data_IF_417062271462
#
_entry.id   IF_417062271462
#
_cell.length_a   1.000
_cell.length_b   1.000
_cell.length_c   1.000
_cell.angle_alpha   90.00
_cell.angle_beta   90.00
_cell.angle_gamma   90.00
#
_symmetry.space_group_name_H-M   'P 1'
#
loop_
_entity.id
_entity.type
_entity.pdbx_description
1 polymer ?
#
# COMPACT_ATOMS: atom_id res chain seq x y z
N UNK A 1 -31.86 31.81 -72.80
CA UNK A 1 -32.17 32.84 -71.47
C UNK A 1 -31.99 32.73 -70.53
N UNK A 2 -31.38 33.38 -69.41
CA UNK A 2 -30.50 33.14 -68.22
C UNK A 2 -30.99 32.69 -66.82
N UNK A 3 -29.86 31.88 -66.05
CA UNK A 3 -28.95 32.80 -65.43
C UNK A 3 -29.32 33.30 -63.62
N UNK A 4 -29.02 33.01 -62.35
CA UNK A 4 -28.80 33.35 -61.43
C UNK A 4 -28.92 32.76 -60.04
N UNK A 5 -28.01 32.37 -59.87
CA UNK A 5 -26.98 32.16 -58.56
C UNK A 5 -27.06 32.94 -57.29
N UNK A 6 -26.28 32.08 -56.24
CA UNK A 6 -25.52 32.47 -55.20
C UNK A 6 -25.95 32.11 -54.16
N UNK A 7 -25.31 31.91 -53.26
CA UNK A 7 -23.88 32.23 -52.53
C UNK A 7 -23.75 31.80 -51.48
N UNK A 8 -22.46 31.25 -50.83
CA UNK A 8 -21.63 31.38 -49.51
C UNK A 8 -22.29 31.13 -47.98
N UNK A 9 -21.63 30.29 -46.97
CA UNK A 9 -20.43 29.74 -46.55
C UNK A 9 -20.80 28.92 -45.53
N UNK A 10 -19.66 28.11 -45.14
CA UNK A 10 -18.59 28.51 -44.01
C UNK A 10 -18.22 27.39 -43.72
N UNK A 11 -16.89 26.93 -43.45
CA UNK A 11 -16.17 26.74 -43.17
C UNK A 11 -16.73 26.00 -41.59
N UNK A 12 -16.38 24.69 -40.88
CA UNK A 12 -15.59 24.16 -39.38
C UNK A 12 -15.03 23.29 -39.80
N UNK A 13 -13.55 22.99 -40.04
CA UNK A 13 -12.68 21.91 -39.71
C UNK A 13 -12.75 21.73 -37.78
N UNK A 14 -13.06 20.78 -37.36
CA UNK A 14 -11.95 20.31 -35.99
C UNK A 14 -12.15 18.79 -36.57
N UNK A 15 -11.25 18.40 -36.67
CA UNK A 15 -9.83 18.75 -35.66
C UNK A 15 -9.54 18.23 -34.61
N UNK A 16 -9.64 16.98 -34.23
CA UNK A 16 -9.47 16.57 -32.51
C UNK A 16 -9.26 14.53 -32.69
N UNK A 17 -8.34 14.75 -33.39
CA UNK A 17 -7.32 13.66 -32.64
C UNK A 17 -7.53 13.32 -31.25
N UNK A 18 -8.04 12.36 -31.36
CA UNK A 18 -7.87 11.43 -30.18
C UNK A 18 -6.86 10.47 -29.96
N UNK A 19 -5.92 11.31 -29.42
CA UNK A 19 -4.30 10.56 -29.29
C UNK A 19 -4.54 10.13 -27.96
N UNK A 20 -5.06 8.98 -28.49
CA UNK A 20 -4.75 8.18 -27.46
C UNK A 20 -3.74 8.44 -26.24
N UNK A 21 -3.06 9.17 -26.02
CA UNK A 21 -1.69 8.96 -25.32
C UNK A 21 -1.30 7.82 -24.29
N UNK A 22 -1.07 7.08 -24.81
CA UNK A 22 -0.16 6.65 -24.78
C UNK A 22 1.24 6.94 -23.13
N UNK A 23 0.25 6.42 -22.12
CA UNK A 23 0.99 6.60 -20.96
C UNK A 23 2.11 6.07 -21.17
N UNK A 24 3.03 6.48 -21.60
CA UNK A 24 4.23 5.65 -21.76
C UNK A 24 4.66 4.97 -20.30
N UNK A 25 3.94 4.19 -19.39
CA UNK A 25 4.46 3.65 -18.49
C UNK A 25 6.08 3.01 -18.89
N UNK A 26 6.32 3.86 -18.78
CA UNK A 26 8.39 3.52 -18.61
C UNK A 26 8.35 2.52 -17.22
N UNK A 27 8.92 1.64 -17.35
CA UNK A 27 8.89 0.68 -16.00
C UNK A 27 9.24 1.22 -14.98
N UNK A 28 8.32 1.26 -14.19
CA UNK A 28 8.50 2.42 -12.88
C UNK A 28 9.33 1.45 -12.05
N UNK A 29 10.22 1.68 -12.26
CA UNK A 29 11.44 0.20 -10.98
C UNK A 29 10.96 0.93 -10.05
N UNK A 30 10.05 0.21 -8.96
CA UNK A 30 9.36 0.21 -7.64
C UNK A 30 10.29 0.56 -6.86
N UNK A 31 11.25 0.00 -6.94
CA UNK A 31 12.80 0.25 -6.03
C UNK A 31 13.27 1.77 -5.83
N UNK A 32 12.93 2.36 -7.17
CA UNK A 32 13.27 3.94 -7.23
C UNK A 32 11.79 4.68 -6.49
N UNK A 33 10.74 4.54 -6.45
CA UNK A 33 9.80 5.20 -5.35
C UNK A 33 9.35 4.64 -4.17
N UNK A 34 10.17 3.27 -3.99
CA UNK A 34 10.25 2.89 -2.21
C UNK A 34 10.73 4.25 -1.38
N UNK A 35 12.12 4.78 -1.89
CA UNK A 35 12.56 5.77 -0.92
C UNK A 35 11.81 6.90 -0.50
N UNK A 36 11.22 7.46 -1.56
CA UNK A 36 10.13 8.73 -1.99
C UNK A 36 8.69 8.23 -0.72
N UNK A 37 8.29 6.89 -0.83
CA UNK A 37 6.98 6.84 -0.08
C UNK A 37 7.81 6.49 1.00
N UNK A 38 8.61 6.00 1.83
CA UNK A 38 8.70 6.14 3.03
C UNK A 38 9.29 7.14 3.29
N UNK A 39 9.80 8.17 2.80
CA UNK A 39 10.40 9.59 3.20
C UNK A 39 8.57 10.47 3.42
N UNK A 40 7.69 10.12 2.67
CA UNK A 40 6.31 10.57 2.61
C UNK A 40 5.77 10.21 3.68
N UNK A 41 5.69 8.49 4.07
CA UNK A 41 5.31 8.15 5.13
C UNK A 41 5.75 8.54 6.26
N UNK A 42 6.83 8.44 6.36
CA UNK A 42 7.57 8.65 7.91
C UNK A 42 7.21 10.71 8.18
N UNK A 43 6.95 11.39 6.84
CA UNK A 43 6.40 12.97 6.99
C UNK A 43 5.25 12.86 7.82
N UNK A 44 4.58 11.84 7.80
CA UNK A 44 3.45 11.64 8.12
C UNK A 44 3.07 11.28 9.43
N UNK A 45 4.08 10.69 9.97
CA UNK A 45 4.22 9.63 11.29
C UNK A 45 3.57 8.10 10.85
N UNK A 46 2.97 8.15 9.75
CA UNK A 46 2.88 6.79 9.74
C UNK A 46 2.81 5.83 10.42
N UNK A 47 4.24 5.35 10.81
CA UNK A 47 4.96 4.47 11.64
C UNK A 47 4.61 4.49 12.92
N UNK A 48 4.18 6.22 13.66
CA UNK A 48 3.98 5.80 14.78
C UNK A 48 2.49 5.52 14.92
N UNK A 49 1.68 5.95 14.20
CA UNK A 49 0.15 5.14 14.19
C UNK A 49 0.07 4.17 13.86
N UNK A 50 0.13 3.10 13.38
CA UNK A 50 0.91 2.22 12.82
C UNK A 50 1.37 1.12 14.34
N UNK A 51 2.30 1.88 15.03
CA UNK A 51 2.49 1.42 16.30
C UNK A 51 1.71 1.45 17.38
N UNK A 52 1.44 2.98 17.13
CA UNK A 52 0.26 2.94 18.59
C UNK A 52 -1.10 1.91 18.60
N UNK A 53 -1.79 1.71 17.13
CA UNK A 53 -2.58 0.89 16.57
C UNK A 53 -2.33 -0.46 17.02
N UNK A 54 -1.15 -0.94 17.20
CA UNK A 54 -0.51 -2.03 17.57
C UNK A 54 -0.19 -2.28 19.33
N UNK A 55 0.13 -1.03 19.75
CA UNK A 55 0.47 -1.64 20.96
C UNK A 55 -1.35 -1.53 21.61
N UNK A 56 -2.24 -0.81 21.15
CA UNK A 56 -3.31 -0.73 21.51
C UNK A 56 -3.85 -1.34 21.07
N UNK A 57 -3.68 -2.90 19.98
CA UNK A 57 -4.90 -3.78 20.24
C UNK A 57 -3.76 -5.30 20.21
N UNK A 58 -2.49 -5.31 20.61
CA UNK A 58 -1.58 -6.30 21.13
C UNK A 58 -2.64 -7.09 21.91
N UNK A 59 -3.42 -6.44 22.72
CA UNK A 59 -3.57 -7.39 24.32
C UNK A 59 -4.66 -8.20 23.33
N UNK A 60 -5.13 -8.09 22.65
CA UNK A 60 -6.46 -9.22 21.93
C UNK A 60 -5.59 -10.34 21.33
N UNK A 61 -4.46 -10.17 20.86
CA UNK A 61 -3.41 -11.48 20.83
C UNK A 61 -2.88 -12.18 22.01
N UNK A 62 -2.85 -11.60 22.87
CA UNK A 62 -2.27 -12.58 23.49
C UNK A 62 -2.69 -13.80 24.51
N UNK A 63 -3.78 -14.22 23.87
CA UNK A 63 -4.04 -15.85 24.25
C UNK A 63 -3.33 -16.67 22.28
N UNK A 64 -3.54 -16.09 21.67
CA UNK A 64 -3.20 -16.55 20.22
C UNK A 64 -1.10 -15.88 20.69
N UNK A 65 -1.18 -15.76 20.81
CA UNK A 65 0.65 -15.46 21.53
C UNK A 65 1.13 -16.87 22.41
N UNK A 66 0.26 -16.78 23.60
CA UNK A 66 0.32 -18.16 24.08
C UNK A 66 0.42 -19.60 23.72
N UNK A 67 -0.59 -19.53 22.40
CA UNK A 67 -0.26 -21.00 21.61
C UNK A 67 0.91 -21.27 21.29
N UNK A 68 1.53 -22.62 21.41
CA UNK A 68 2.62 -23.01 21.50
C UNK A 68 2.43 -23.57 20.12
N UNK A 69 1.31 -23.76 19.05
CA UNK A 69 1.11 -24.10 17.56
C UNK A 69 0.43 -23.10 16.68
N UNK A 70 0.55 -23.12 16.06
CA UNK A 70 -0.54 -22.26 15.09
C UNK A 70 -1.91 -23.38 14.95
N UNK A 71 -1.71 -24.26 15.05
CA UNK A 71 -3.02 -25.18 15.05
C UNK A 71 -4.03 -25.44 16.44
N UNK A 72 -3.40 -24.58 17.64
CA UNK A 72 -4.33 -24.62 18.90
C UNK A 72 -4.76 -22.50 19.07
N UNK A 73 -4.39 -21.39 17.82
CA UNK A 73 -4.58 -20.60 17.81
C UNK A 73 -6.31 -20.33 17.44
N UNK A 74 -7.08 -19.74 17.97
CA UNK A 74 -8.26 -19.76 17.82
C UNK A 74 -8.54 -17.90 17.30
N UNK A 75 -8.62 -18.22 15.62
CA UNK A 75 -8.78 -17.32 14.59
C UNK A 75 -10.28 -16.27 14.80
N UNK A 76 -10.36 -15.19 16.36
CA UNK A 76 -10.99 -14.83 16.34
C UNK A 76 -11.57 -13.66 15.34
N UNK A 77 -13.02 -13.67 15.52
CA UNK A 77 -13.13 -12.15 14.43
C UNK A 77 -12.74 -10.90 14.39
N UNK A 78 -12.31 -10.51 15.72
CA UNK A 78 -11.42 -10.08 16.14
C UNK A 78 -10.88 -9.30 15.18
N UNK A 79 -9.37 -10.19 15.32
CA UNK A 79 -8.60 -10.25 14.10
C UNK A 79 -8.50 -9.62 13.28
N UNK A 80 -9.41 -10.61 12.23
CA UNK A 80 -10.34 -10.06 10.61
C UNK A 80 -10.66 -8.17 10.78
N UNK A 81 -11.24 -7.95 11.95
CA UNK A 81 -11.73 -6.83 12.08
C UNK A 81 -10.62 -5.57 12.42
N UNK A 82 -9.27 -6.27 13.46
CA UNK A 82 -8.51 -5.42 13.54
C UNK A 82 -7.51 -5.17 12.45
N UNK A 83 -7.21 -6.54 11.29
CA UNK A 83 -6.36 -6.53 10.21
C UNK A 83 -7.13 -5.20 8.67
N UNK A 84 -8.15 -5.54 8.93
CA UNK A 84 -9.23 -4.55 8.50
C UNK A 84 -9.29 -2.58 8.69
N UNK A 85 -9.35 -2.65 9.88
CA UNK A 85 -8.89 -1.33 10.28
C UNK A 85 -7.68 -0.70 10.16
N UNK A 86 -6.39 -1.98 10.93
CA UNK A 86 -5.04 -1.86 10.25
C UNK A 86 -4.72 -1.22 8.66
N UNK A 87 -5.31 -2.06 7.61
CA UNK A 87 -5.54 -1.99 6.15
C UNK A 87 -6.14 -0.48 6.00
N UNK A 88 -7.03 -0.13 6.38
CA UNK A 88 -7.40 1.20 6.45
C UNK A 88 -6.58 2.51 6.97
N UNK A 89 -5.61 2.34 7.61
CA UNK A 89 -4.99 3.50 8.31
C UNK A 89 -3.60 3.21 7.46
N UNK A 90 -3.35 2.47 6.88
CA UNK A 90 -2.11 1.71 5.56
C UNK A 90 -2.67 2.60 4.42
N UNK A 91 -3.88 2.38 3.84
CA UNK A 91 -4.05 2.66 2.58
C UNK A 91 -4.93 3.93 2.29
N UNK A 92 -5.18 4.93 3.59
CA UNK A 92 -5.68 6.10 3.52
C UNK A 92 -4.55 6.80 3.09
N UNK A 93 -3.42 6.38 3.77
CA UNK A 93 -1.87 6.80 3.71
C UNK A 93 -1.72 7.12 2.39
N UNK A 94 -1.64 5.48 1.96
CA UNK A 94 -1.21 4.98 0.17
C UNK A 94 -1.64 5.70 -0.67
N UNK A 95 -3.21 6.18 -1.09
CA UNK A 95 -4.04 6.50 -1.51
C UNK A 95 -3.35 8.28 -1.79
N UNK A 96 -3.02 8.78 -0.72
CA UNK A 96 -2.30 9.99 -0.98
C UNK A 96 -1.19 10.30 -1.63
N UNK A 97 0.01 9.04 -1.27
CA UNK A 97 0.57 8.90 -1.80
C UNK A 97 0.67 8.82 -3.68
N UNK A 98 -0.01 7.94 -3.66
CA UNK A 98 -0.61 7.26 -4.88
C UNK A 98 -1.76 8.26 -5.77
N UNK A 99 -2.50 8.87 -5.52
CA UNK A 99 -2.46 10.58 -6.29
C UNK A 99 -1.87 11.10 -6.41
N UNK A 100 -0.37 11.57 -5.77
CA UNK A 100 0.41 12.50 -5.98
C UNK A 100 1.46 11.72 -7.26
N UNK A 101 1.47 9.99 -6.93
CA UNK A 101 2.05 10.06 -8.44
C UNK A 101 1.97 9.12 -9.65
N UNK A 102 0.26 9.04 -9.58
CA UNK A 102 -0.31 8.79 -10.77
C UNK A 102 -0.27 7.69 -10.26
N UNK A 103 -0.42 6.51 -9.99
CA UNK A 103 -0.36 5.06 -9.73
C UNK A 103 -1.87 4.63 -9.45
N UNK A 104 -2.24 3.46 -9.35
CA UNK A 104 -3.36 2.97 -8.98
C UNK A 104 -2.75 2.00 -7.36
N UNK A 105 -3.54 1.92 -6.34
CA UNK A 105 -3.58 1.20 -5.47
C UNK A 105 -2.99 -0.44 -5.61
N UNK A 106 -4.17 -1.09 -7.09
CA UNK A 106 -3.50 -2.34 -7.50
C UNK A 106 -2.23 -2.50 -8.47
N UNK A 107 -1.65 -1.10 -8.89
CA UNK A 107 -0.61 -0.87 -9.33
C UNK A 107 0.81 -1.27 -8.78
N UNK A 108 0.30 -0.86 -7.56
CA UNK A 108 1.57 -0.53 -6.16
C UNK A 108 1.73 -2.19 -5.66
N UNK A 109 0.42 -2.82 -5.26
CA UNK A 109 0.27 -3.67 -4.47
C UNK A 109 0.77 -5.06 -5.72
N UNK A 110 0.89 -5.20 -6.33
CA UNK A 110 1.44 -5.57 -7.57
C UNK A 110 2.92 -5.54 -7.81
N UNK A 111 3.33 -4.43 -8.12
CA UNK A 111 4.81 -3.87 -7.95
C UNK A 111 5.50 -4.25 -6.41
N UNK A 112 4.79 -4.28 -5.29
CA UNK A 112 5.13 -4.88 -4.11
C UNK A 112 5.12 -6.18 -4.00
N UNK A 113 4.76 -6.91 -4.75
CA UNK A 113 4.28 -8.49 -4.65
C UNK A 113 5.44 -9.10 -5.52
N UNK A 114 5.29 -8.78 -6.88
CA UNK A 114 6.53 -8.77 -7.69
C UNK A 114 7.83 -8.59 -7.26
N UNK A 115 8.19 -7.56 -6.33
CA UNK A 115 9.72 -7.40 -5.69
C UNK A 115 9.50 -8.30 -4.43
N UNK A 116 8.70 -8.24 -3.66
CA UNK A 116 8.97 -9.28 -2.93
C UNK A 116 9.06 -10.67 -2.89
N UNK A 117 8.99 -11.13 -4.21
CA UNK A 117 9.14 -12.08 -5.22
C UNK A 117 10.17 -12.68 -5.53
N UNK A 118 10.92 -11.26 -6.42
CA UNK A 118 11.94 -11.52 -6.88
C UNK A 118 13.13 -10.49 -6.26
N UNK A 119 13.45 -11.11 -5.33
CA UNK A 119 14.44 -11.01 -4.24
C UNK A 119 14.90 -9.46 -3.86
N UNK A 120 14.58 -9.54 -3.20
CA UNK A 120 14.85 -7.83 -2.39
C UNK A 120 15.80 -7.55 -1.39
N UNK A 121 16.57 -8.68 -1.18
CA UNK A 121 17.84 -8.88 -0.40
C UNK A 121 18.67 -7.83 0.03
N UNK A 122 19.29 -6.52 -1.61
CA UNK A 122 19.84 -5.60 -1.79
C UNK A 122 19.48 -4.38 -1.02
N UNK A 123 18.01 -4.34 -0.94
CA UNK A 123 17.67 -3.07 -0.42
C UNK A 123 17.40 -3.26 0.96
N UNK A 124 16.94 -4.43 1.71
CA UNK A 124 17.28 -4.87 3.07
C UNK A 124 17.94 -5.22 4.16
N UNK A 125 19.63 -4.64 3.82
CA UNK A 125 20.37 -4.42 4.63
C UNK A 125 20.46 -3.08 5.14
N UNK A 126 19.69 -2.23 5.12
CA UNK A 126 19.38 -0.82 5.30
C UNK A 126 18.01 -1.34 6.60
N UNK A 127 18.47 -1.45 7.95
CA UNK A 127 17.62 -1.41 9.10
C UNK A 127 16.34 -0.21 8.77
N UNK A 128 16.93 0.98 8.56
CA UNK A 128 15.98 1.85 8.08
C UNK A 128 14.80 1.92 7.71
N UNK A 129 14.64 0.65 6.68
CA UNK A 129 12.95 0.86 5.74
C UNK A 129 12.71 -0.44 6.38
N UNK A 130 12.70 -1.56 6.84
CA UNK A 130 12.08 -2.55 7.77
C UNK A 130 10.47 -2.61 8.47
N UNK A 131 10.79 -1.41 9.26
CA UNK A 131 9.51 -0.79 9.57
C UNK A 131 8.45 -0.98 8.37
N UNK A 132 8.61 -0.11 7.24
CA UNK A 132 7.24 0.07 5.97
C UNK A 132 7.72 -1.42 5.23
N UNK A 133 8.43 -2.16 5.07
CA UNK A 133 8.13 -3.75 4.64
C UNK A 133 7.25 -4.53 5.60
N UNK A 134 7.68 -4.63 6.92
CA UNK A 134 6.60 -5.50 7.75
C UNK A 134 5.30 -4.31 7.62
N UNK A 135 5.15 -3.03 7.68
CA UNK A 135 3.83 -2.82 7.42
C UNK A 135 3.26 -3.00 6.28
N UNK A 136 3.93 -2.78 4.95
CA UNK A 136 3.24 -3.43 3.65
C UNK A 136 3.04 -4.58 3.62
N UNK A 137 3.67 -5.89 4.36
CA UNK A 137 3.67 -7.11 4.36
C UNK A 137 2.28 -7.53 5.12
N UNK A 138 2.19 -6.61 6.33
CA UNK A 138 1.05 -6.93 6.83
C UNK A 138 -0.36 -6.57 6.59
N UNK A 139 -0.14 -5.60 5.38
CA UNK A 139 -1.21 -5.21 4.58
C UNK A 139 -1.49 -6.06 3.70
N UNK A 140 -1.05 -6.25 3.27
CA UNK A 140 -0.90 -7.77 1.90
C UNK A 140 -1.17 -8.85 2.29
N UNK A 141 -0.76 -9.35 3.49
CA UNK A 141 -1.13 -10.44 4.16
C UNK A 141 -1.58 -10.72 5.70
N UNK A 142 -3.31 -11.08 5.88
CA UNK A 142 -3.12 -11.25 7.33
C UNK A 142 -2.26 -12.53 8.00
N UNK A 143 -1.58 -13.23 7.50
CA UNK A 143 -0.58 -13.88 7.93
C UNK A 143 0.48 -13.50 8.88
N UNK A 144 1.36 -12.31 8.04
CA UNK A 144 2.05 -11.38 8.78
C UNK A 144 1.44 -9.83 9.17
N UNK A 145 0.59 -10.09 9.32
CA UNK A 145 -0.26 -9.01 10.17
C UNK A 145 -0.48 -9.90 11.93
N UNK A 146 -1.19 -10.99 11.62
CA UNK A 146 -0.85 -11.86 12.43
C UNK A 146 -0.14 -11.93 13.45
N UNK A 147 1.54 -12.50 12.49
CA UNK A 147 2.68 -12.57 13.19
C UNK A 147 3.32 -11.59 14.06
N UNK A 148 2.61 -10.61 13.06
CA UNK A 148 3.17 -8.80 13.59
C UNK A 148 2.66 -8.64 14.93
N UNK A 149 1.06 -8.97 15.33
CA UNK A 149 0.71 -8.53 16.37
C UNK A 149 0.91 -9.47 17.65
N UNK A 150 0.76 -10.77 17.01
CA UNK A 150 0.87 -12.17 18.25
C UNK A 150 2.67 -11.78 18.73
N UNK A 151 3.63 -11.42 17.87
CA UNK A 151 5.07 -10.97 18.21
C UNK A 151 5.02 -9.69 19.12
N UNK A 152 4.44 -8.67 18.98
CA UNK A 152 4.14 -7.16 19.71
C UNK A 152 3.66 -7.90 21.15
N UNK A 153 2.57 -8.99 21.10
CA UNK A 153 2.35 -9.51 22.33
C UNK A 153 2.89 -10.14 23.43
N UNK A 154 3.76 -11.07 22.53
CA UNK A 154 4.62 -11.79 23.15
C UNK A 154 5.51 -11.45 23.68
N UNK A 155 6.49 -10.21 23.29
CA UNK A 155 7.60 -8.78 23.56
C UNK A 155 6.94 -8.28 25.04
N UNK A 156 5.55 -7.85 25.10
CA UNK A 156 5.14 -7.19 26.21
C UNK A 156 4.92 -8.17 27.25
N UNK A 157 4.55 -9.17 27.10
CA UNK A 157 5.04 -10.39 28.47
C UNK A 157 6.16 -10.16 29.13
N UNK A 158 7.18 -10.47 27.88
CA UNK A 158 8.59 -10.61 28.30
C UNK A 158 9.81 -9.45 28.85
N UNK A 159 8.62 -8.07 28.62
CA UNK A 159 9.43 -6.75 29.23
C UNK A 159 8.97 -6.35 30.56
N UNK A 160 7.92 -6.90 31.03
CA UNK A 160 7.98 -6.38 32.66
C UNK A 160 8.53 -7.34 33.45
N UNK A 161 10.03 -6.93 33.96
CA UNK A 161 10.71 -7.11 35.12
C UNK A 161 11.21 -6.11 35.30
#
# INVERSE_FOLDING_TARGET
MPRAEGKEADEAEHGGSDEEEEVVGGEVDWKDRIEPAIKFFDGKDLNGMLDDFVQEHKHEFEEAAEAKTDEEVEHKLVYTDLHARYLRIFETELDQFLEGEGCSSAEFYAQCKDAIEDNYTALFEEHQHHWFVDALLASMSYEHFFEMMTKAAREWEGGGG
#
